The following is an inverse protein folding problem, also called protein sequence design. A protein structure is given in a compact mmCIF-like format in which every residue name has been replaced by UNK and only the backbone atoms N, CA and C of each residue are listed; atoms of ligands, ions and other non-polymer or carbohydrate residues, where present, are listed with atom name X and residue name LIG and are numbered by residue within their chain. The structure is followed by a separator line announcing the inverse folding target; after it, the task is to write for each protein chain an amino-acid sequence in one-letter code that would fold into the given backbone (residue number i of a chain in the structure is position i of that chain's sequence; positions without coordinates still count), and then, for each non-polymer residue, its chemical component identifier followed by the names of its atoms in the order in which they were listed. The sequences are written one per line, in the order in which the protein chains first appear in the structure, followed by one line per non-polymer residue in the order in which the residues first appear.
data_IF_654220665864
#
_entry.id   IF_654220665864
#
_cell.length_a   1.000
_cell.length_b   1.000
_cell.length_c   1.000
_cell.angle_alpha   90.00
_cell.angle_beta   90.00
_cell.angle_gamma   90.00
#
_symmetry.space_group_name_H-M   'P 1'
#
loop_
_entity.id
_entity.type
_entity.pdbx_description
1 polymer ?
#
# COMPACT_ATOMS: atom_id res chain seq x y z
N UNK A 1 -2.26 6.20 -8.86
CA UNK A 1 -1.81 4.64 -9.08
C UNK A 1 -3.32 4.27 -9.43
N UNK A 2 -3.59 3.39 -10.32
CA UNK A 2 -5.25 2.55 -10.45
C UNK A 2 -4.92 1.26 -11.32
N UNK A 3 -5.43 0.17 -10.86
CA UNK A 3 -5.51 -1.27 -11.20
C UNK A 3 -6.51 -1.86 -10.99
N UNK A 4 -6.92 -2.53 -11.66
CA UNK A 4 -8.55 -3.58 -12.26
C UNK A 4 -8.04 -4.58 -10.47
N UNK A 5 -9.13 -5.13 -10.26
CA UNK A 5 -9.65 -5.83 -9.35
C UNK A 5 -8.66 -7.21 -9.42
N UNK A 6 -7.52 -7.81 -8.46
CA UNK A 6 -7.07 -8.65 -8.67
C UNK A 6 -6.05 -9.24 -7.17
N UNK A 7 -4.73 -10.26 -7.55
CA UNK A 7 -3.91 -10.26 -5.95
C UNK A 7 -2.40 -9.72 -6.66
N UNK A 8 -2.19 -9.22 -5.77
CA UNK A 8 -0.74 -8.58 -6.00
C UNK A 8 0.19 -8.79 -4.49
N UNK A 9 1.09 -9.60 -4.99
CA UNK A 9 2.30 -9.84 -3.63
C UNK A 9 3.03 -8.07 -4.26
N UNK A 10 3.39 -7.34 -3.07
CA UNK A 10 4.02 -6.12 -3.48
C UNK A 10 5.21 -6.47 -1.80
N UNK A 11 6.45 -5.84 -2.33
CA UNK A 11 7.66 -5.51 -1.29
C UNK A 11 8.13 -4.30 -1.77
N UNK A 12 8.13 -3.42 -0.76
CA UNK A 12 7.79 -1.81 -0.39
C UNK A 12 9.49 -1.90 0.14
N UNK A 13 10.29 -1.21 -0.73
CA UNK A 13 11.89 -1.23 -0.27
C UNK A 13 12.05 0.27 0.07
N UNK A 14 10.83 1.16 0.58
CA UNK A 14 10.80 2.47 1.13
C UNK A 14 9.83 2.27 1.77
N UNK A 15 9.34 3.44 2.77
CA UNK A 15 8.35 4.00 3.12
C UNK A 15 7.46 4.51 1.97
N UNK A 16 5.63 3.82 1.57
CA UNK A 16 5.17 4.51 0.73
C UNK A 16 3.84 5.12 1.75
N UNK A 17 3.45 6.44 1.40
CA UNK A 17 2.30 6.70 2.27
C UNK A 17 1.41 7.01 0.62
N UNK A 18 0.19 6.42 0.92
CA UNK A 18 -0.76 6.23 -0.25
C UNK A 18 -2.32 6.84 0.24
N UNK A 19 -2.73 7.45 -0.50
CA UNK A 19 -3.87 7.81 -0.01
C UNK A 19 -5.58 7.10 -1.24
N UNK A 20 -6.46 6.87 -0.80
CA UNK A 20 -6.73 5.41 -1.48
C UNK A 20 -8.70 7.01 -2.00
N UNK A 21 -8.64 7.48 -2.94
CA UNK A 21 -9.86 7.72 -3.53
C UNK A 21 -10.66 6.90 -3.71
N UNK A 22 -10.59 6.03 -4.42
CA UNK A 22 -11.68 5.12 -4.46
C UNK A 22 -11.40 3.58 -4.30
N UNK A 23 -12.33 2.80 -4.31
CA UNK A 23 -11.66 1.35 -4.73
C UNK A 23 -11.83 0.65 -3.05
N UNK A 24 -11.38 -0.62 -2.83
CA UNK A 24 -11.48 -1.62 -1.96
C UNK A 24 -10.18 -2.29 -1.95
N UNK A 25 -8.94 -2.37 -0.49
CA UNK A 25 -8.16 -3.18 -0.97
C UNK A 25 -8.16 -4.03 0.81
N UNK A 26 -7.59 -5.27 0.72
CA UNK A 26 -7.53 -6.01 1.49
C UNK A 26 -5.55 -6.30 1.56
N UNK A 27 -4.93 -5.74 2.71
CA UNK A 27 -3.87 -6.30 3.00
C UNK A 27 -3.19 -7.32 3.86
N UNK A 28 -2.44 -8.41 3.59
CA UNK A 28 -2.10 -9.76 4.08
C UNK A 28 -0.74 -9.46 4.15
N UNK A 29 -0.27 -9.10 5.82
CA UNK A 29 0.80 -9.07 5.59
C UNK A 29 1.62 -10.39 5.87
N UNK A 30 3.08 -10.48 5.23
CA UNK A 30 3.44 -11.99 5.43
C UNK A 30 3.96 -12.27 6.70
N UNK A 31 3.40 -13.48 7.22
CA UNK A 31 3.80 -13.97 8.97
C UNK A 31 2.99 -13.29 9.87
N UNK A 32 1.80 -12.63 9.30
CA UNK A 32 1.04 -12.17 10.31
C UNK A 32 -0.55 -13.17 9.77
N UNK A 33 -1.03 -14.12 10.75
CA UNK A 33 -2.54 -14.10 10.41
C UNK A 33 -3.47 -13.06 9.89
N UNK A 34 -3.73 -11.87 10.81
CA UNK A 34 -4.88 -11.16 10.58
C UNK A 34 -4.53 -10.34 8.99
N UNK A 35 -5.40 -9.38 8.48
CA UNK A 35 -5.74 -8.70 7.54
C UNK A 35 -6.02 -7.05 8.17
N UNK A 36 -5.98 -5.91 7.54
CA UNK A 36 -6.55 -4.85 7.31
C UNK A 36 -6.92 -4.48 5.85
N UNK A 37 -8.05 -3.86 6.06
CA UNK A 37 -8.81 -3.55 4.98
C UNK A 37 -8.96 -1.69 4.89
N UNK A 38 -8.83 -1.73 3.69
CA UNK A 38 -8.92 0.32 3.80
C UNK A 38 -9.61 0.27 2.32
N UNK A 39 -10.08 1.52 2.29
CA UNK A 39 -10.94 1.94 1.45
C UNK A 39 -10.56 3.47 0.79
N UNK A 40 -12.12 4.15 -0.27
CA UNK A 40 -11.88 5.41 -0.75
C UNK A 40 -11.97 6.41 0.84
N UNK A 41 -10.70 7.34 1.26
CA UNK A 41 -10.91 8.13 2.39
C UNK A 41 -9.78 8.17 3.10
N UNK A 42 -9.30 6.89 3.31
CA UNK A 42 -8.13 6.44 3.95
C UNK A 42 -6.46 6.57 3.54
N UNK A 43 -5.73 6.94 4.59
CA UNK A 43 -4.82 7.50 4.17
C UNK A 43 -3.88 6.22 4.93
N UNK A 44 -3.33 5.53 4.42
CA UNK A 44 -2.04 3.83 4.81
C UNK A 44 -0.96 5.00 4.55
N UNK A 45 -0.05 4.50 5.52
CA UNK A 45 1.33 4.22 5.04
C UNK A 45 1.99 3.14 5.63
N UNK A 46 3.03 2.68 4.65
CA UNK A 46 3.35 1.18 4.54
C UNK A 46 4.89 1.38 4.65
N UNK A 47 5.62 0.58 5.95
CA UNK A 47 7.00 0.84 6.38
C UNK A 47 7.71 0.43 5.20
N UNK A 48 9.07 1.08 4.60
CA UNK A 48 9.94 0.30 4.12
C UNK A 48 9.68 -1.47 5.07
N UNK A 49 10.02 -2.18 3.67
CA UNK A 49 10.50 -3.38 4.24
C UNK A 49 9.41 -4.20 4.35
N UNK A 50 7.91 -3.80 4.49
CA UNK A 50 6.98 -4.39 4.41
C UNK A 50 6.89 -5.11 3.04
N UNK A 51 6.64 -6.43 3.25
CA UNK A 51 6.14 -7.56 2.07
C UNK A 51 4.48 -8.39 2.48
N UNK A 52 3.50 -7.76 1.67
CA UNK A 52 2.54 -8.01 1.72
C UNK A 52 1.73 -8.01 0.29
N UNK A 53 0.58 -9.33 0.45
CA UNK A 53 -0.46 -9.16 -0.78
C UNK A 53 -1.50 -8.53 -0.16
N UNK A 54 -1.71 -7.37 -1.51
CA UNK A 54 -3.25 -7.01 -1.95
C UNK A 54 -3.93 -7.85 -2.38
N UNK A 55 -5.33 -7.62 -1.85
CA UNK A 55 -6.39 -8.40 -2.59
C UNK A 55 -7.18 -6.95 -3.05
N UNK A 56 -7.58 -6.99 -4.45
CA UNK A 56 -8.24 -5.70 -4.74
C UNK A 56 -9.48 -6.20 -5.03
N UNK A 57 -10.45 -5.68 -4.27
CA UNK A 57 -11.63 -6.36 -4.48
C UNK A 57 -12.52 -5.49 -5.56
N UNK A 58 -12.23 -4.22 -5.30
CA UNK A 58 -12.66 -3.37 -6.55
C UNK A 58 -11.43 -2.57 -7.04
N UNK A 59 -11.52 -1.81 -7.92
CA UNK A 59 -10.51 -0.79 -8.81
C UNK A 59 -10.06 0.18 -7.93
N UNK A 60 -8.66 0.37 -7.81
CA UNK A 60 -8.17 1.27 -6.83
C UNK A 60 -7.56 2.44 -7.43
N UNK A 61 -8.10 3.46 -6.93
CA UNK A 61 -7.58 4.61 -7.59
C UNK A 61 -6.93 5.42 -6.20
N UNK A 62 -5.60 5.61 -5.98
CA UNK A 62 -5.01 6.06 -5.06
C UNK A 62 -3.84 7.01 -5.72
N UNK A 63 -3.72 8.07 -4.42
CA UNK A 63 -2.14 8.85 -4.76
C UNK A 63 -1.13 8.10 -4.15
N UNK A 64 0.19 8.54 -4.65
CA UNK A 64 1.13 7.62 -3.58
C UNK A 64 2.28 8.88 -3.70
N UNK A 65 2.69 8.19 -2.27
CA UNK A 65 3.98 9.24 -2.00
C UNK A 65 5.16 8.49 -1.60
N UNK A 66 6.63 8.38 -2.03
CA UNK A 66 7.84 7.88 -1.59
C UNK A 66 8.04 8.89 -0.44
N UNK A 67 8.40 8.51 0.57
CA UNK A 67 9.90 9.18 1.33
C UNK A 67 10.73 9.26 0.61
N UNK A 68 11.48 10.44 0.24
CA UNK A 68 12.42 10.44 -0.65
C UNK A 68 13.50 10.62 0.74
N UNK A 69 14.44 9.27 0.82
CA UNK A 69 15.61 9.76 1.51
C UNK A 69 16.27 10.70 0.97
N UNK A 70 16.29 11.72 1.84
CA UNK A 70 17.43 12.87 1.44
C UNK A 70 18.22 11.78 2.39
N UNK A 71 19.21 11.46 1.67
CA UNK A 71 20.73 10.96 1.55
C UNK A 71 21.32 12.99 1.96
N UNK A 72 21.27 13.64 2.95
CA UNK A 72 22.06 14.43 4.08
C UNK A 72 23.19 13.37 4.24
N UNK A 73 23.94 12.86 3.49
CA UNK A 73 25.30 12.71 3.38
C UNK A 73 25.75 14.30 4.13
N UNK A 74 26.29 14.85 5.10
CA UNK A 74 27.08 15.90 5.61
C UNK A 74 27.49 15.86 7.09
#
# INVERSE_FOLDING_TARGET
WGCSPGKFQLKFDAEETCYLLKGKVKVYPKGSSDWVEFGAGDLVTIPKGLSCTWDVSVAVDKYYKFESTSSSSS
#
